data_IF_650882890637
#
_entry.id   IF_650882890637
#
_cell.length_a   1.000
_cell.length_b   1.000
_cell.length_c   1.000
_cell.angle_alpha   90.00
_cell.angle_beta   90.00
_cell.angle_gamma   90.00
#
_symmetry.space_group_name_H-M   'P 1'
#
loop_
_entity.id
_entity.type
_entity.pdbx_description
1 polymer ?
#
# COMPACT_ATOMS: atom_id res chain seq x y z
N UNK A 1 -16.22 -13.75 -7.66
CA UNK A 1 -16.84 -12.55 -7.12
C UNK A 1 -15.11 -11.43 -8.00
N UNK A 2 -15.05 -10.80 -8.55
CA UNK A 2 -14.03 -10.04 -8.71
C UNK A 2 -13.86 -8.69 -7.76
N UNK A 3 -12.84 -8.74 -7.02
CA UNK A 3 -12.54 -7.01 -6.53
C UNK A 3 -11.37 -6.63 -6.62
N UNK A 4 -11.53 -5.14 -6.75
CA UNK A 4 -10.08 -4.33 -6.84
C UNK A 4 -9.91 -3.50 -4.89
N UNK A 5 -8.29 -3.59 -4.83
CA UNK A 5 -7.50 -3.66 -3.34
C UNK A 5 -6.32 -2.53 -4.15
N UNK A 6 -5.86 -1.30 -3.31
CA UNK A 6 -5.14 -0.58 -3.96
C UNK A 6 -4.19 -0.84 -2.57
N UNK A 7 -3.33 -1.42 -2.23
CA UNK A 7 -1.83 -1.07 -1.16
C UNK A 7 -0.53 -0.20 -1.26
N UNK A 8 0.26 -0.16 -0.42
CA UNK A 8 1.14 0.40 -0.68
C UNK A 8 2.24 -1.09 -0.56
N UNK A 9 3.06 -0.93 -1.88
CA UNK A 9 4.10 -2.49 -2.40
C UNK A 9 5.88 -1.75 -1.49
N UNK A 10 5.71 -0.79 -1.69
CA UNK A 10 7.06 -0.22 -1.38
C UNK A 10 6.96 1.19 -0.93
N UNK A 11 7.89 1.42 -0.15
CA UNK A 11 8.46 2.96 0.55
C UNK A 11 10.33 3.11 0.04
N UNK A 12 10.50 4.02 -0.90
CA UNK A 12 11.88 4.42 -0.91
C UNK A 12 12.45 5.67 -0.29
N UNK A 13 13.99 5.62 0.33
CA UNK A 13 14.03 6.68 0.88
C UNK A 13 15.07 7.59 -0.45
N UNK A 14 14.91 9.16 -1.09
CA UNK A 14 15.79 9.19 -1.80
C UNK A 14 17.15 9.56 -0.82
N UNK A 15 17.96 9.88 -0.51
CA UNK A 15 18.90 9.96 -0.23
C UNK A 15 19.51 11.19 0.05
N UNK A 16 19.62 11.61 -1.49
CA UNK A 16 20.36 13.13 -1.17
C UNK A 16 19.40 14.11 -1.50
N UNK A 17 17.77 14.01 -1.48
CA UNK A 17 17.35 14.59 -1.22
C UNK A 17 16.52 14.72 -0.36
N UNK A 18 16.25 13.39 0.50
CA UNK A 18 15.51 13.11 1.70
C UNK A 18 13.67 13.56 1.22
N UNK A 19 13.35 12.96 -0.11
CA UNK A 19 12.22 12.68 -0.42
C UNK A 19 11.96 11.52 -0.50
N UNK A 20 10.54 10.93 -0.43
CA UNK A 20 10.11 9.36 -0.08
C UNK A 20 9.20 9.26 -1.40
N UNK A 21 10.12 7.85 -2.34
CA UNK A 21 9.39 7.46 -3.13
C UNK A 21 8.47 6.38 -2.74
N UNK A 22 7.34 6.47 -3.06
CA UNK A 22 6.20 5.19 -2.55
C UNK A 22 5.44 4.82 -3.92
N UNK A 23 5.40 3.56 -4.19
CA UNK A 23 5.12 2.54 -4.85
C UNK A 23 3.80 1.76 -4.83
N UNK A 24 2.68 2.19 -4.72
CA UNK A 24 1.12 1.59 -4.98
C UNK A 24 1.20 0.62 -5.58
N UNK A 25 0.43 -0.64 -5.42
CA UNK A 25 0.02 -1.72 -6.12
C UNK A 25 -1.69 -1.41 -6.11
N UNK A 26 -1.73 -1.68 -7.62
CA UNK A 26 -3.19 -1.75 -7.45
C UNK A 26 -3.60 -3.12 -8.05
N UNK A 27 -4.18 -3.82 -7.04
CA UNK A 27 -4.42 -5.73 -7.09
C UNK A 27 -6.22 -5.85 -8.14
N UNK A 28 -6.43 -6.82 -8.62
CA UNK A 28 -7.48 -7.16 -8.67
C UNK A 28 -7.28 -8.58 -8.38
N UNK A 29 -8.40 -9.16 -7.57
CA UNK A 29 -8.57 -10.25 -6.71
C UNK A 29 -9.55 -10.98 -7.20
N UNK A 30 -9.29 -12.25 -7.04
CA UNK A 30 -10.51 -13.27 -7.45
C UNK A 30 -10.75 -13.91 -5.90
N UNK A 31 -12.43 -13.33 -5.58
CA UNK A 31 -13.05 -13.92 -4.32
C UNK A 31 -13.84 -15.09 -4.74
N UNK A 32 -13.38 -15.99 -3.77
CA UNK A 32 -14.65 -17.09 -3.38
C UNK A 32 -14.72 -17.86 -2.29
N UNK A 33 -15.98 -17.63 -1.83
CA UNK A 33 -16.62 -18.08 -0.70
C UNK A 33 -16.37 -19.88 -0.33
N UNK A 34 -15.58 -19.87 0.85
CA UNK A 34 -15.41 -21.36 1.17
C UNK A 34 -16.80 -21.86 2.31
N UNK A 35 -17.16 -22.77 1.30
CA UNK A 35 -18.31 -23.18 1.69
C UNK A 35 -17.81 -24.79 3.16
N UNK A 36 -18.88 -24.71 4.25
CA UNK A 36 -19.17 -25.61 5.12
C UNK A 36 -19.47 -26.88 4.49
N UNK A 37 -19.97 -28.21 5.17
CA UNK A 37 -20.03 -29.01 4.70
C UNK A 37 -21.87 -29.28 4.57
N UNK A 38 -22.43 -28.21 4.86
CA UNK A 38 -23.66 -27.68 5.09
C UNK A 38 -24.14 -26.82 3.68
N UNK A 39 -22.97 -26.50 3.27
CA UNK A 39 -22.70 -25.41 1.85
C UNK A 39 -23.06 -24.24 2.64
N UNK A 40 -23.18 -23.72 3.87
CA UNK A 40 -22.75 -21.91 4.45
C UNK A 40 -21.58 -21.62 3.96
N UNK A 41 -21.57 -20.27 4.12
CA UNK A 41 -20.53 -19.39 3.62
C UNK A 41 -19.97 -19.52 5.44
N UNK A 42 -18.25 -19.91 5.43
CA UNK A 42 -17.98 -19.60 6.62
C UNK A 42 -16.69 -18.59 6.60
N UNK A 43 -16.15 -18.43 4.64
CA UNK A 43 -15.24 -17.46 5.20
C UNK A 43 -14.56 -17.20 3.39
N UNK A 44 -14.07 -16.66 3.17
CA UNK A 44 -13.83 -16.12 1.32
C UNK A 44 -12.23 -16.60 1.36
N UNK A 45 -11.66 -16.76 0.34
CA UNK A 45 -10.61 -17.25 -0.50
C UNK A 45 -10.03 -15.89 -1.53
N UNK A 46 -8.99 -15.11 -1.36
CA UNK A 46 -8.48 -14.14 -1.94
C UNK A 46 -7.32 -14.63 -2.85
N UNK A 47 -7.25 -14.55 -4.20
CA UNK A 47 -6.18 -15.07 -4.99
C UNK A 47 -5.93 -13.56 -6.29
N UNK A 48 -4.88 -13.52 -6.34
CA UNK A 48 -4.32 -12.13 -7.04
C UNK A 48 -4.53 -12.35 -8.61
N UNK A 49 -5.13 -12.02 -9.38
CA UNK A 49 -5.17 -12.35 -10.71
C UNK A 49 -4.80 -11.22 -11.61
N UNK A 50 -4.33 -10.16 -11.21
CA UNK A 50 -3.44 -9.03 -11.97
C UNK A 50 -2.83 -8.05 -10.99
N UNK A 51 -2.70 -7.43 -11.24
CA UNK A 51 -2.11 -5.65 -10.97
C UNK A 51 -1.96 -5.06 -11.30
N UNK A 52 -1.34 -3.58 -11.49
CA UNK A 52 -0.77 -2.99 -11.87
C UNK A 52 0.17 -1.70 -10.62
N UNK A 53 1.65 -1.48 -11.45
CA UNK A 53 1.93 -0.21 -10.37
C UNK A 53 1.96 1.21 -10.64
N UNK A 54 1.69 2.05 -9.38
CA UNK A 54 1.66 3.23 -9.72
C UNK A 54 2.80 3.52 -8.62
N UNK A 55 3.59 4.67 -9.07
CA UNK A 55 4.26 5.61 -8.32
C UNK A 55 4.04 6.81 -7.78
N UNK A 56 4.93 7.81 -7.07
CA UNK A 56 4.17 8.72 -6.24
C UNK A 56 5.75 9.32 -5.64
N UNK A 57 6.03 10.55 -5.40
CA UNK A 57 7.12 11.08 -4.94
C UNK A 57 6.36 12.08 -4.13
N UNK A 58 6.96 12.27 -2.47
CA UNK A 58 6.45 13.29 -1.46
C UNK A 58 7.99 13.98 -1.14
N UNK A 59 7.71 15.20 -1.49
CA UNK A 59 9.20 16.03 -1.15
C UNK A 59 9.38 16.02 0.19
N UNK A 60 10.45 16.23 1.08
CA UNK A 60 10.44 16.60 2.02
C UNK A 60 9.73 17.71 2.77
N UNK A 61 9.27 17.56 4.17
CA UNK A 61 8.21 18.84 4.03
C UNK A 61 6.61 18.66 3.40
N UNK A 62 5.94 18.11 2.60
CA UNK A 62 5.13 17.66 2.03
C UNK A 62 3.89 17.41 2.89
N UNK A 63 2.85 17.71 2.39
CA UNK A 63 1.42 17.72 3.10
C UNK A 63 1.20 15.68 3.47
N UNK A 64 1.26 15.12 4.26
CA UNK A 64 1.13 13.64 4.40
C UNK A 64 -0.70 13.70 4.61
N UNK A 65 -1.95 14.47 4.59
CA UNK A 65 -3.11 14.59 4.96
C UNK A 65 -3.73 13.45 4.09
N UNK A 66 -4.12 12.44 4.05
CA UNK A 66 -5.04 11.38 3.21
C UNK A 66 -3.74 10.12 2.98
N UNK A 67 -2.48 10.17 3.26
CA UNK A 67 -1.12 9.90 3.13
C UNK A 67 -1.92 8.20 4.07
N UNK A 68 -1.50 6.81 3.76
CA UNK A 68 -1.11 5.45 4.56
C UNK A 68 -0.35 5.88 5.44
N UNK A 69 -1.00 4.58 6.96
CA UNK A 69 0.03 5.37 7.92
C UNK A 69 1.40 4.81 7.99
N UNK A 70 1.60 3.90 6.94
CA UNK A 70 3.48 3.13 6.57
C UNK A 70 3.98 4.14 5.97
N UNK A 71 3.23 4.90 5.27
CA UNK A 71 3.84 6.18 4.34
C UNK A 71 3.98 7.34 4.96
N UNK A 72 3.39 8.16 6.14
CA UNK A 72 3.50 8.56 7.31
C UNK A 72 4.51 8.23 8.23
N UNK A 73 4.82 7.14 8.76
CA UNK A 73 5.48 6.83 9.43
C UNK A 73 6.81 6.66 8.81
N UNK A 74 6.92 6.26 7.64
CA UNK A 74 8.80 6.80 7.10
C UNK A 74 8.86 7.68 6.61
N UNK A 75 7.94 8.75 6.36
CA UNK A 75 8.24 10.21 5.77
C UNK A 75 8.74 11.04 7.80
N UNK A 76 8.01 10.69 8.74
CA UNK A 76 8.58 11.35 9.87
C UNK A 76 9.64 11.05 10.19
N UNK A 77 10.03 9.88 10.04
CA UNK A 77 11.37 8.96 10.01
C UNK A 77 12.44 9.97 9.52
N UNK A 78 12.26 9.55 8.20
CA UNK A 78 13.24 9.95 7.15
C UNK A 78 13.66 11.56 7.69
N UNK A 79 12.79 12.97 7.72
CA UNK A 79 12.69 13.95 8.04
C UNK A 79 12.99 14.54 8.96
N UNK A 80 12.82 13.46 10.16
CA UNK A 80 13.06 13.96 11.91
C UNK A 80 14.36 13.58 11.95
N UNK A 81 14.89 12.70 11.12
CA UNK A 81 16.38 12.50 11.32
C UNK A 81 17.90 13.58 11.12
N UNK A 82 16.67 14.68 10.14
CA UNK A 82 18.08 15.91 9.96
C UNK A 82 17.86 16.65 10.46
N UNK A 83 18.12 16.87 11.90
CA UNK A 83 19.00 17.36 13.14
C UNK A 83 20.06 16.77 13.26
N UNK A 84 21.23 17.53 13.02
CA UNK A 84 22.46 17.62 12.82
C UNK A 84 23.73 17.84 11.81
#
# INVERSE_FOLDING_TARGET
MLAERTIVDRIEVLPESGAIQVRQRNQILRVEDVLDEDGKVTGTTEEEVSFTFHRYVLEKGADLEGQPENVKAVAEATWSLQLQ
#
